data_IF_721056748289
#
_entry.id   IF_721056748289
#
_cell.length_a   1.000
_cell.length_b   1.000
_cell.length_c   1.000
_cell.angle_alpha   90.00
_cell.angle_beta   90.00
_cell.angle_gamma   90.00
#
_symmetry.space_group_name_H-M   'P 1'
#
loop_
_entity.id
_entity.type
_entity.pdbx_description
1 polymer ?
#
# COMPACT_ATOMS: atom_id res chain seq x y z
N UNK A 1 -44.30 19.68 38.28
CA UNK A 1 -43.80 19.22 36.96
C UNK A 1 -44.46 18.10 37.07
N UNK A 2 -45.57 17.36 36.24
CA UNK A 2 -46.33 16.59 35.83
C UNK A 2 -46.03 15.59 35.22
N UNK A 3 -44.99 15.97 34.69
CA UNK A 3 -44.53 15.14 33.46
C UNK A 3 -42.46 14.86 33.60
N UNK A 4 -42.09 13.67 32.84
CA UNK A 4 -40.60 13.91 32.80
C UNK A 4 -40.17 14.49 32.11
N UNK A 5 -38.96 15.19 32.08
CA UNK A 5 -38.27 16.41 30.64
C UNK A 5 -38.28 15.92 29.44
N UNK A 6 -37.55 14.76 28.92
CA UNK A 6 -37.29 14.30 28.11
C UNK A 6 -38.14 13.10 27.57
N UNK A 7 -38.98 12.12 27.77
CA UNK A 7 -39.78 11.18 27.43
C UNK A 7 -41.41 11.75 27.20
N UNK A 8 -41.52 12.77 28.68
CA UNK A 8 -43.00 13.22 28.85
C UNK A 8 -43.77 12.12 29.28
N UNK A 9 -43.03 11.31 30.27
CA UNK A 9 -43.44 10.60 30.95
C UNK A 9 -44.82 11.06 32.31
N UNK A 10 -45.96 10.69 32.02
CA UNK A 10 -46.48 11.32 33.43
C UNK A 10 -46.23 11.11 35.13
N UNK A 11 -46.19 11.47 35.61
CA UNK A 11 -45.85 11.69 37.39
C UNK A 11 -47.38 11.33 37.99
N UNK A 12 -46.84 10.46 39.06
CA UNK A 12 -48.44 10.28 39.78
C UNK A 12 -48.20 12.17 40.39
N UNK A 13 -49.68 12.11 40.54
CA UNK A 13 -49.93 13.44 41.74
C UNK A 13 -49.69 12.62 43.82
N UNK A 14 -49.46 14.01 44.24
CA UNK A 14 -49.08 13.63 45.36
C UNK A 14 -50.64 13.66 46.43
N UNK A 15 -50.65 12.47 47.18
CA UNK A 15 -51.82 12.36 48.24
C UNK A 15 -52.28 10.78 47.94
N UNK A 16 -51.45 9.79 47.36
CA UNK A 16 -51.81 8.65 46.76
C UNK A 16 -50.77 7.82 47.64
N UNK A 17 -51.17 7.99 49.21
CA UNK A 17 -50.37 7.12 50.30
C UNK A 17 -48.78 7.11 49.87
N UNK A 18 -48.31 8.45 49.21
CA UNK A 18 -47.08 8.10 49.15
C UNK A 18 -46.29 7.35 48.43
N UNK A 19 -46.91 6.56 47.45
CA UNK A 19 -46.41 5.89 46.14
C UNK A 19 -45.84 6.61 45.34
N UNK A 20 -46.38 7.94 45.16
CA UNK A 20 -45.71 8.66 43.91
C UNK A 20 -44.20 9.16 44.04
N UNK A 21 -43.99 9.01 45.41
CA UNK A 21 -42.28 9.18 45.07
C UNK A 21 -41.36 8.08 44.87
N UNK A 22 -41.39 7.03 45.40
CA UNK A 22 -40.95 6.23 44.46
C UNK A 22 -41.09 5.58 42.84
N UNK A 23 -42.85 5.83 42.66
CA UNK A 23 -42.64 5.57 41.37
C UNK A 23 -41.93 6.54 40.35
N UNK A 24 -42.34 7.75 40.83
CA UNK A 24 -41.69 9.10 39.93
C UNK A 24 -40.32 8.67 40.19
N UNK A 25 -39.37 8.92 41.11
CA UNK A 25 -38.41 8.37 41.10
C UNK A 25 -37.76 7.08 40.45
N UNK A 26 -38.82 6.36 40.14
CA UNK A 26 -38.15 5.17 38.46
C UNK A 26 -38.53 5.47 37.46
N UNK A 27 -39.21 6.57 37.41
CA UNK A 27 -39.88 7.26 35.89
C UNK A 27 -38.98 8.47 35.41
N UNK A 28 -37.72 8.84 36.74
CA UNK A 28 -37.21 10.18 36.29
C UNK A 28 -35.43 9.59 35.86
N UNK A 29 -35.84 8.13 36.69
CA UNK A 29 -34.44 7.15 35.95
C UNK A 29 -34.50 6.46 34.67
N UNK A 30 -35.91 6.24 34.14
CA UNK A 30 -35.80 5.89 33.04
C UNK A 30 -36.12 6.88 31.76
N UNK A 31 -36.25 8.03 32.13
CA UNK A 31 -35.90 9.23 31.48
C UNK A 31 -35.00 10.04 31.36
N UNK A 32 -33.87 9.25 32.27
CA UNK A 32 -32.52 9.20 31.92
C UNK A 32 -31.82 8.96 30.83
N UNK A 33 -32.71 7.05 31.51
CA UNK A 33 -31.23 6.05 30.99
C UNK A 33 -32.18 5.08 29.19
N UNK A 34 -33.53 5.67 28.84
CA UNK A 34 -33.84 4.99 27.92
C UNK A 34 -33.46 5.81 27.10
N UNK A 35 -32.64 5.06 25.61
CA UNK A 35 -32.00 6.19 24.91
C UNK A 35 -31.21 7.40 25.18
N UNK A 36 -30.34 7.00 26.30
CA UNK A 36 -29.65 8.28 27.07
C UNK A 36 -28.58 9.16 25.97
N UNK A 37 -28.97 10.60 25.97
CA UNK A 37 -28.23 11.42 25.39
C UNK A 37 -27.53 12.59 26.13
N UNK A 38 -26.29 12.74 26.15
CA UNK A 38 -25.20 13.85 26.63
C UNK A 38 -25.05 14.56 26.34
N UNK A 39 -24.78 15.49 26.61
CA UNK A 39 -24.13 17.09 25.70
C UNK A 39 -22.95 17.00 25.72
N UNK A 40 -22.09 16.25 26.81
CA UNK A 40 -20.62 16.18 26.10
C UNK A 40 -20.24 14.96 27.52
N UNK A 41 -19.18 14.68 27.31
CA UNK A 41 -18.17 13.45 28.22
C UNK A 41 -16.83 14.32 28.16
N UNK A 42 -16.22 15.58 27.78
CA UNK A 42 -15.13 16.45 28.52
C UNK A 42 -15.34 17.36 29.18
N UNK A 43 -16.85 17.60 29.14
CA UNK A 43 -16.40 19.23 30.25
C UNK A 43 -16.12 18.85 31.28
N UNK A 44 -15.40 19.48 32.13
CA UNK A 44 -14.92 19.08 33.78
C UNK A 44 -15.99 19.94 34.84
N UNK A 45 -16.53 21.03 34.17
CA UNK A 45 -17.18 21.74 35.17
C UNK A 45 -18.61 21.87 35.21
N UNK A 46 -19.88 21.33 35.84
CA UNK A 46 -21.34 21.26 35.76
C UNK A 46 -21.52 22.57 35.16
N UNK A 47 -22.30 23.01 33.99
CA UNK A 47 -22.75 23.73 33.88
C UNK A 47 -23.73 25.06 34.93
N UNK A 48 -23.52 26.27 34.59
CA UNK A 48 -23.88 26.92 36.05
C UNK A 48 -25.92 26.93 35.87
N UNK A 49 -25.77 26.58 34.72
CA UNK A 49 -27.81 26.48 34.22
C UNK A 49 -28.30 25.86 33.33
N UNK A 50 -28.26 24.53 33.68
CA UNK A 50 -28.09 23.28 32.65
C UNK A 50 -30.03 22.85 32.92
N UNK A 51 -30.43 22.72 31.94
CA UNK A 51 -32.08 22.73 31.33
C UNK A 51 -32.44 21.44 32.37
N UNK A 52 -33.82 21.41 32.51
CA UNK A 52 -33.98 20.01 33.31
C UNK A 52 -34.27 19.23 32.20
N UNK A 53 -33.38 17.49 32.35
CA UNK A 53 -33.45 16.43 31.67
C UNK A 53 -32.12 16.32 31.26
N UNK A 54 -31.03 17.46 30.72
CA UNK A 54 -29.96 17.74 30.24
C UNK A 54 -28.73 16.60 31.14
N UNK A 55 -28.24 15.95 30.38
CA UNK A 55 -26.67 15.09 31.14
C UNK A 55 -25.59 15.06 30.43
N UNK A 56 -24.67 14.52 31.05
CA UNK A 56 -23.38 14.20 30.95
C UNK A 56 -22.57 12.98 31.22
N UNK A 57 -21.77 12.88 30.75
CA UNK A 57 -20.46 11.66 31.36
C UNK A 57 -19.75 12.41 31.70
N UNK A 58 -19.68 12.50 33.11
CA UNK A 58 -18.39 13.08 34.22
C UNK A 58 -17.13 12.73 33.78
N UNK A 59 -16.49 13.45 33.59
CA UNK A 59 -14.87 13.30 33.04
C UNK A 59 -14.10 13.18 34.37
N UNK A 60 -12.63 12.56 34.07
CA UNK A 60 -11.70 12.51 35.03
C UNK A 60 -11.86 14.06 35.19
N UNK A 61 -11.30 14.59 36.77
CA UNK A 61 -10.90 16.15 37.09
C UNK A 61 -11.98 16.44 37.37
N UNK A 62 -12.94 16.11 37.26
CA UNK A 62 -14.63 16.91 37.43
C UNK A 62 -14.50 17.72 38.33
N UNK A 63 -15.12 18.87 38.62
CA UNK A 63 -15.14 19.72 40.08
C UNK A 63 -16.41 20.24 40.28
N UNK A 64 -16.52 21.01 41.63
CA UNK A 64 -17.95 21.47 41.97
C UNK A 64 -18.65 20.25 42.21
N UNK A 65 -19.82 20.50 42.07
CA UNK A 65 -21.02 18.78 41.88
C UNK A 65 -20.85 17.69 41.35
N UNK A 66 -19.70 17.28 40.53
CA UNK A 66 -19.38 16.24 39.92
C UNK A 66 -18.22 15.79 40.55
N UNK A 67 -17.63 16.30 41.16
CA UNK A 67 -16.25 15.59 42.18
C UNK A 67 -16.58 14.69 42.94
N UNK A 68 -16.00 13.29 42.51
CA UNK A 68 -15.98 11.82 42.70
C UNK A 68 -17.20 11.38 42.06
N UNK A 69 -18.02 11.66 40.83
CA UNK A 69 -18.80 11.04 40.16
C UNK A 69 -17.90 10.49 38.63
N UNK A 70 -16.66 10.12 39.01
CA UNK A 70 -15.80 10.01 37.21
C UNK A 70 -16.43 8.83 36.84
N UNK A 71 -16.92 9.20 35.20
CA UNK A 71 -17.44 7.87 34.73
C UNK A 71 -19.22 7.34 34.45
N UNK A 72 -19.23 7.87 35.65
CA UNK A 72 -21.28 8.33 35.84
C UNK A 72 -21.80 9.26 34.73
N UNK A 73 -23.30 9.04 34.93
CA UNK A 73 -23.77 9.74 33.94
C UNK A 73 -24.43 10.82 34.88
N UNK A 74 -24.40 12.67 34.84
CA UNK A 74 -24.57 13.15 35.72
C UNK A 74 -25.65 13.46 34.75
N UNK A 75 -27.31 13.89 35.48
CA UNK A 75 -28.13 14.06 35.00
C UNK A 75 -28.89 15.51 35.82
N UNK A 76 -29.49 16.64 35.57
CA UNK A 76 -30.01 17.99 36.11
C UNK A 76 -31.22 17.26 36.05
N UNK A 77 -32.31 17.23 37.56
CA UNK A 77 -33.53 16.96 37.32
C UNK A 77 -34.17 17.26 38.17
N UNK A 78 -35.11 18.03 38.19
CA UNK A 78 -35.75 18.19 39.78
C UNK A 78 -34.83 19.27 40.59
N UNK A 79 -34.02 20.01 40.06
CA UNK A 79 -33.45 21.16 40.35
C UNK A 79 -32.03 20.68 41.21
N UNK A 80 -31.46 19.17 40.73
CA UNK A 80 -30.58 18.32 41.52
C UNK A 80 -29.83 17.77 40.45
N UNK A 81 -28.80 17.51 41.09
CA UNK A 81 -27.76 16.48 40.17
C UNK A 81 -28.13 15.09 40.49
N UNK A 82 -28.25 14.29 39.71
CA UNK A 82 -28.66 12.89 40.11
C UNK A 82 -27.49 11.99 39.02
N UNK A 83 -26.83 10.95 39.54
CA UNK A 83 -26.00 10.10 39.57
C UNK A 83 -25.80 9.11 39.08
N UNK A 84 -25.96 8.04 37.88
CA UNK A 84 -26.01 7.12 37.56
C UNK A 84 -24.60 6.24 37.29
N UNK A 85 -24.69 5.37 37.65
CA UNK A 85 -23.40 4.59 37.35
C UNK A 85 -23.65 3.26 36.64
N UNK A 86 -22.54 3.11 35.36
CA UNK A 86 -22.80 2.81 34.39
C UNK A 86 -22.93 1.25 34.42
N UNK A 87 -23.56 0.31 33.80
CA UNK A 87 -22.96 -1.19 33.71
C UNK A 87 -22.26 -1.44 32.48
N UNK A 88 -22.01 -2.62 32.40
CA UNK A 88 -21.27 -2.60 30.82
C UNK A 88 -22.33 -3.37 29.74
N UNK A 89 -22.27 -2.66 28.67
CA UNK A 89 -22.72 -2.75 27.60
C UNK A 89 -24.09 -1.22 27.85
N UNK A 90 -24.13 -0.86 28.75
CA UNK A 90 -24.51 0.49 28.51
C UNK A 90 -24.63 1.40 27.81
N UNK A 91 -25.32 2.33 26.43
CA UNK A 91 -25.08 2.57 25.51
C UNK A 91 -25.70 4.29 25.66
N UNK A 92 -24.52 5.50 25.03
CA UNK A 92 -25.04 7.38 25.15
C UNK A 92 -24.57 7.61 24.06
N UNK A 93 -25.51 8.19 23.33
CA UNK A 93 -25.12 9.55 22.29
C UNK A 93 -24.69 10.53 22.78
N UNK A 94 -23.22 11.01 22.66
CA UNK A 94 -22.87 12.31 22.82
C UNK A 94 -22.70 13.13 21.70
N UNK A 95 -24.21 14.31 22.01
CA UNK A 95 -23.60 15.53 20.44
C UNK A 95 -23.07 16.13 20.68
N UNK A 96 -21.84 16.45 21.17
CA UNK A 96 -20.64 17.03 21.23
C UNK A 96 -19.53 16.66 20.27
N UNK A 97 -19.85 15.54 20.10
CA UNK A 97 -18.98 14.57 19.11
C UNK A 97 -19.43 13.85 18.02
N UNK A 98 -21.03 13.56 18.21
CA UNK A 98 -21.87 13.09 17.56
C UNK A 98 -22.02 11.89 16.74
N UNK A 99 -21.54 10.87 18.22
CA UNK A 99 -20.76 9.85 18.46
C UNK A 99 -22.02 8.73 19.58
N UNK A 100 -21.90 7.40 19.28
CA UNK A 100 -22.60 6.34 20.14
C UNK A 100 -21.29 5.89 21.08
N UNK A 101 -21.75 5.99 22.01
CA UNK A 101 -20.43 5.51 23.50
C UNK A 101 -20.94 4.32 24.13
N UNK A 102 -19.97 3.28 23.98
CA UNK A 102 -20.64 2.28 24.69
C UNK A 102 -19.94 2.26 26.33
N UNK A 103 -20.47 1.85 27.38
CA UNK A 103 -19.72 1.44 28.30
C UNK A 103 -18.96 0.16 28.30
N UNK A 104 -17.58 -0.26 28.79
CA UNK A 104 -17.08 -1.57 28.65
C UNK A 104 -16.62 -2.10 29.63
N UNK A 105 -17.36 -1.58 30.75
CA UNK A 105 -17.02 -1.63 32.28
C UNK A 105 -15.95 -1.41 32.84
N UNK A 106 -15.25 -0.46 32.22
CA UNK A 106 -14.01 0.50 32.46
C UNK A 106 -14.24 1.52 32.13
N UNK A 107 -14.51 1.79 30.81
CA UNK A 107 -14.61 3.48 30.25
C UNK A 107 -15.33 3.32 29.24
N UNK A 108 -16.25 4.42 28.76
CA UNK A 108 -16.79 5.09 28.05
C UNK A 108 -16.18 4.97 26.30
N UNK A 109 -16.59 4.03 25.55
CA UNK A 109 -16.05 4.03 24.00
C UNK A 109 -16.51 4.27 22.99
N UNK A 110 -16.42 4.92 22.35
CA UNK A 110 -17.12 5.30 21.02
C UNK A 110 -16.78 3.91 19.97
N UNK A 111 -18.33 3.71 19.33
CA UNK A 111 -18.40 2.99 18.73
C UNK A 111 -19.04 3.13 17.32
N UNK A 112 -19.07 4.21 17.16
CA UNK A 112 -18.89 5.17 15.63
C UNK A 112 -19.28 6.54 15.79
N UNK A 113 -18.14 7.26 15.06
CA UNK A 113 -18.12 8.59 14.96
C UNK A 113 -19.04 9.10 13.47
N UNK A 114 -19.82 10.04 13.35
CA UNK A 114 -20.83 10.87 12.58
C UNK A 114 -19.57 11.53 11.97
N UNK A 115 -19.33 11.19 10.77
CA UNK A 115 -18.31 12.34 10.00
C UNK A 115 -17.18 12.79 9.79
N UNK A 116 -16.25 11.72 10.56
CA UNK A 116 -15.04 11.03 10.51
C UNK A 116 -14.91 9.70 10.97
N UNK A 117 -14.73 9.12 9.78
CA UNK A 117 -14.67 7.39 10.15
C UNK A 117 -14.21 7.02 10.90
N UNK A 118 -14.13 5.22 10.92
CA UNK A 118 -13.94 4.59 12.35
C UNK A 118 -12.24 5.22 12.77
N UNK A 119 -11.95 5.87 13.71
CA UNK A 119 -10.35 6.37 14.03
C UNK A 119 -9.49 4.89 13.65
N UNK A 120 -10.01 3.54 13.87
CA UNK A 120 -8.82 2.83 14.14
C UNK A 120 -10.05 1.63 13.81
N UNK A 121 -9.35 0.58 12.83
CA UNK A 121 -10.25 -0.62 12.50
C UNK A 121 -9.49 -1.95 12.51
N UNK A 122 -9.50 -3.16 13.12
CA UNK A 122 -9.38 -3.91 13.82
C UNK A 122 -9.76 -5.37 12.85
N UNK A 123 -9.30 -6.39 12.12
CA UNK A 123 -9.88 -7.33 11.54
C UNK A 123 -9.04 -8.61 12.20
N UNK A 124 -9.52 -9.18 12.99
CA UNK A 124 -9.17 -10.47 13.41
C UNK A 124 -7.52 -10.33 14.89
N UNK A 125 -7.53 -8.71 14.77
CA UNK A 125 -5.94 -8.40 15.36
C UNK A 125 -6.70 -6.59 16.25
N UNK A 126 -5.84 -6.11 17.19
CA UNK A 126 -6.11 -5.04 16.98
C UNK A 126 -5.43 -4.00 16.57
N UNK A 127 -6.19 -2.54 16.08
CA UNK A 127 -5.41 -2.05 15.26
C UNK A 127 -5.02 -0.68 16.51
N UNK A 128 -4.12 -0.35 16.10
CA UNK A 128 -3.47 1.28 16.88
C UNK A 128 -3.04 2.53 16.49
N UNK A 129 -2.06 3.43 17.00
CA UNK A 129 -2.52 4.62 16.68
C UNK A 129 -0.99 4.82 15.21
N UNK A 130 -0.23 3.67 15.19
CA UNK A 130 0.57 3.63 13.66
C UNK A 130 -0.52 2.97 12.87
N UNK A 131 -1.01 1.94 13.01
CA UNK A 131 -1.68 0.63 12.49
C UNK A 131 -2.99 1.00 12.28
N UNK A 132 -3.12 2.23 12.27
CA UNK A 132 -4.90 2.30 12.04
C UNK A 132 -5.70 1.53 10.91
N UNK A 133 -5.36 0.79 9.96
CA UNK A 133 -5.93 -0.33 9.62
C UNK A 133 -5.07 -1.89 9.80
N UNK A 134 -5.66 -2.31 10.71
CA UNK A 134 -5.22 -3.88 10.81
C UNK A 134 -5.83 -5.10 10.90
N UNK A 135 -5.21 -5.63 10.27
CA UNK A 135 -5.98 -7.38 9.42
C UNK A 135 -5.10 -8.30 9.42
N UNK A 136 -5.22 -9.61 10.68
CA UNK A 136 -4.36 -10.73 10.54
C UNK A 136 -6.20 -11.25 10.11
N UNK A 137 -5.69 -11.70 8.16
CA UNK A 137 -6.35 -12.83 7.68
C UNK A 137 -5.52 -13.31 6.63
N UNK A 138 -6.05 -14.66 6.19
CA UNK A 138 -5.49 -15.49 4.55
C UNK A 138 -5.10 -14.06 4.14
N UNK A 139 -6.27 -13.41 3.66
CA UNK A 139 -5.88 -12.63 2.72
C UNK A 139 -6.46 -11.14 2.84
N UNK A 140 -6.00 -9.93 1.95
CA UNK A 140 -6.92 -8.32 1.96
C UNK A 140 -7.12 -8.58 0.60
N UNK A 141 -8.33 -8.44 0.28
CA UNK A 141 -8.89 -7.98 -1.24
C UNK A 141 -9.57 -6.85 -1.28
N UNK A 142 -8.71 -5.76 -1.81
CA UNK A 142 -9.35 -4.46 -2.28
C UNK A 142 -9.70 -4.22 -3.91
N UNK A 143 -10.92 -4.33 -3.86
CA UNK A 143 -11.62 -4.76 -5.18
C UNK A 143 -12.10 -3.44 -5.85
N UNK A 144 -12.21 -2.81 -7.12
CA UNK A 144 -12.81 -1.82 -7.85
C UNK A 144 -14.23 -1.99 -8.17
N UNK A 145 -15.29 -0.53 -8.07
CA UNK A 145 -16.10 -0.68 -8.51
C UNK A 145 -16.30 -0.29 -9.87
N UNK A 146 -15.96 -1.39 -10.87
CA UNK A 146 -16.09 -1.24 -12.44
C UNK A 146 -14.49 -0.97 -12.91
N UNK A 147 -14.41 0.17 -13.00
CA UNK A 147 -13.13 0.55 -14.46
C UNK A 147 -11.83 0.76 -13.38
N UNK A 148 -11.52 1.03 -12.32
CA UNK A 148 -10.48 0.92 -11.48
C UNK A 148 -10.70 1.37 -10.22
N UNK A 149 -9.15 0.67 -9.64
CA UNK A 149 -8.49 1.16 -8.19
C UNK A 149 -7.21 1.61 -8.05
N UNK A 150 -6.58 2.23 -6.72
CA UNK A 150 -5.61 3.03 -6.71
C UNK A 150 -5.57 3.01 -5.55
N UNK A 151 -4.46 2.42 -4.91
CA UNK A 151 -4.04 3.16 -3.78
C UNK A 151 -2.67 4.42 -3.70
N UNK A 152 -3.11 5.02 -2.72
CA UNK A 152 -2.25 6.26 -2.92
C UNK A 152 -1.57 6.07 -1.67
N UNK A 153 -0.41 5.89 -1.39
CA UNK A 153 0.82 6.68 -0.99
C UNK A 153 1.30 7.57 -0.88
N UNK A 154 1.29 8.26 0.29
CA UNK A 154 1.27 9.94 -0.17
C UNK A 154 2.62 10.14 1.46
N UNK A 155 3.82 10.88 0.90
CA UNK A 155 4.74 11.40 1.98
C UNK A 155 4.64 12.70 2.18
N UNK A 156 5.06 13.45 3.12
CA UNK A 156 5.00 14.76 3.59
C UNK A 156 5.97 15.52 3.43
N UNK A 157 7.32 15.15 3.08
CA UNK A 157 8.42 15.84 2.42
C UNK A 157 9.29 14.81 0.87
N UNK A 158 10.36 15.43 0.43
CA UNK A 158 11.26 14.40 -0.22
C UNK A 158 11.84 13.46 0.69
N UNK A 159 12.23 14.01 1.92
CA UNK A 159 13.11 13.06 2.69
C UNK A 159 11.90 11.81 3.57
N UNK A 160 11.08 11.64 3.43
CA UNK A 160 10.26 10.60 3.95
C UNK A 160 9.92 9.37 3.41
N UNK A 161 9.16 8.57 3.61
CA UNK A 161 9.22 7.37 3.18
C UNK A 161 7.48 6.88 3.07
N UNK A 162 7.30 6.79 1.81
CA UNK A 162 5.83 6.06 1.00
C UNK A 162 5.83 4.72 0.34
N UNK A 163 5.77 3.51 1.31
CA UNK A 163 6.06 2.43 0.92
C UNK A 163 5.29 1.08 0.79
N UNK A 164 5.33 0.41 0.25
CA UNK A 164 4.86 -1.29 0.71
C UNK A 164 6.30 -2.17 1.52
N UNK A 165 5.99 -2.39 2.36
CA UNK A 165 6.65 -3.06 3.27
C UNK A 165 6.96 -4.80 3.60
N UNK A 166 7.22 -5.32 2.58
CA UNK A 166 7.08 -7.24 3.08
C UNK A 166 8.14 -7.38 3.74
N UNK A 167 7.48 -8.33 5.33
CA UNK A 167 8.03 -9.03 6.47
C UNK A 167 7.97 -10.44 6.50
N UNK A 168 8.61 -11.40 7.25
CA UNK A 168 8.66 -12.74 7.66
C UNK A 168 8.53 -12.27 9.17
N UNK A 169 7.90 -12.73 9.87
CA UNK A 169 8.17 -13.07 11.62
C UNK A 169 8.50 -11.58 11.85
N UNK A 170 7.72 -10.33 11.60
CA UNK A 170 7.95 -8.81 11.88
C UNK A 170 9.58 -8.06 11.20
N UNK A 171 10.20 -9.25 10.80
CA UNK A 171 11.69 -8.65 10.30
C UNK A 171 11.12 -8.32 9.22
N UNK A 172 11.68 -7.10 8.42
CA UNK A 172 11.87 -6.35 6.80
C UNK A 172 12.71 -6.93 5.75
N UNK A 173 12.21 -7.77 4.91
CA UNK A 173 13.18 -8.14 3.83
C UNK A 173 13.09 -7.71 2.13
N UNK A 174 11.97 -6.90 2.24
CA UNK A 174 11.97 -6.11 0.87
C UNK A 174 10.89 -4.91 0.99
N UNK A 175 11.24 -3.97 0.36
CA UNK A 175 10.10 -2.68 0.31
C UNK A 175 10.30 -2.32 -0.82
N UNK A 176 9.33 -1.75 -1.45
CA UNK A 176 9.45 -0.67 -2.77
C UNK A 176 8.30 0.58 -2.23
N UNK A 177 8.66 1.36 -3.16
CA UNK A 177 8.33 2.74 -3.44
C UNK A 177 9.21 3.91 -3.26
N UNK A 178 8.98 5.03 -2.58
CA UNK A 178 9.62 6.39 -2.04
C UNK A 178 10.16 6.33 -1.24
N UNK A 179 11.84 6.10 -0.84
CA UNK A 179 12.05 6.11 0.58
C UNK A 179 13.54 6.71 0.54
N UNK A 180 13.43 7.96 1.05
CA UNK A 180 14.53 9.09 1.47
C UNK A 180 14.66 10.00 0.49
N UNK A 181 14.10 10.30 -0.97
CA UNK A 181 14.10 11.09 -1.62
C UNK A 181 12.47 10.40 -2.94
N UNK A 182 12.86 11.07 -3.97
CA UNK A 182 11.68 10.94 -4.69
C UNK A 182 11.55 9.78 -6.21
N UNK A 183 12.68 8.71 -5.93
CA UNK A 183 12.95 8.05 -7.04
C UNK A 183 11.94 6.75 -6.51
N UNK A 184 11.24 5.95 -7.45
CA UNK A 184 10.79 4.65 -6.99
C UNK A 184 12.26 3.59 -7.18
N UNK A 185 12.13 2.94 -6.15
CA UNK A 185 13.07 1.93 -5.66
C UNK A 185 12.57 0.66 -4.95
N UNK A 186 13.52 -0.57 -5.06
CA UNK A 186 13.43 -1.91 -4.71
C UNK A 186 14.52 -1.99 -3.89
N UNK A 187 13.64 -2.04 -2.40
CA UNK A 187 15.18 -2.49 -1.34
C UNK A 187 14.98 -3.78 -0.88
N UNK A 188 16.24 -4.56 -0.98
CA UNK A 188 15.97 -5.44 -0.08
C UNK A 188 17.05 -5.56 1.02
N UNK A 189 16.60 -6.74 2.02
CA UNK A 189 17.50 -6.95 3.44
C UNK A 189 17.72 -8.20 3.84
N UNK A 190 18.61 -8.80 4.24
CA UNK A 190 18.90 -10.37 4.59
C UNK A 190 18.30 -9.88 5.99
N UNK A 191 18.62 -9.05 6.93
CA UNK A 191 18.52 -9.03 8.19
C UNK A 191 17.07 -7.90 9.06
N UNK A 192 16.68 -7.11 7.76
CA UNK A 192 15.57 -5.97 8.52
C UNK A 192 16.34 -4.93 8.87
N UNK A 193 17.97 -4.77 9.24
CA UNK A 193 18.80 -3.63 9.41
C UNK A 193 19.45 -2.96 7.80
N UNK A 194 19.96 -3.82 7.60
CA UNK A 194 21.28 -3.53 6.52
C UNK A 194 20.33 -3.65 5.15
N UNK A 195 20.11 -2.32 4.70
CA UNK A 195 19.26 -2.52 3.40
C UNK A 195 20.01 -1.83 1.60
N UNK A 196 19.65 -2.62 1.16
CA UNK A 196 20.22 -2.57 -0.34
C UNK A 196 19.39 -1.92 -1.41
N UNK A 197 19.44 -1.08 -2.09
CA UNK A 197 18.42 -0.36 -3.46
C UNK A 197 19.21 -1.29 -4.42
N UNK A 198 18.44 -2.72 -4.34
CA UNK A 198 18.25 -3.10 -5.77
C UNK A 198 18.10 -2.92 -7.12
N UNK A 199 17.00 -2.29 -7.05
CA UNK A 199 16.42 -1.44 -8.06
C UNK A 199 16.32 -0.07 -8.26
N UNK A 200 16.73 0.98 -8.51
CA UNK A 200 16.42 2.19 -8.41
C UNK A 200 15.71 2.66 -9.82
N UNK A 201 14.83 3.38 -10.13
CA UNK A 201 14.79 4.42 -11.62
C UNK A 201 14.24 5.79 -10.72
N UNK A 202 14.94 6.74 -11.62
CA UNK A 202 15.61 7.86 -11.24
C UNK A 202 13.79 8.38 -11.63
N UNK A 203 13.36 9.05 -11.65
CA UNK A 203 12.30 9.84 -11.98
C UNK A 203 12.11 11.09 -13.43
N UNK A 204 13.63 11.51 -12.95
CA UNK A 204 13.32 12.56 -14.20
C UNK A 204 14.23 11.93 -15.24
N UNK A 205 14.94 10.98 -15.21
CA UNK A 205 15.51 10.50 -16.54
C UNK A 205 14.84 8.65 -17.17
N UNK A 206 14.23 7.89 -16.17
CA UNK A 206 13.78 7.01 -16.41
C UNK A 206 14.86 5.81 -16.72
N UNK A 207 16.24 6.53 -16.03
CA UNK A 207 17.05 5.33 -16.15
C UNK A 207 17.23 4.13 -14.82
N UNK A 208 16.91 3.00 -15.37
CA UNK A 208 17.02 1.96 -13.69
C UNK A 208 18.87 1.71 -13.40
N UNK A 209 18.84 1.66 -12.16
CA UNK A 209 19.89 1.44 -11.69
C UNK A 209 19.85 0.25 -10.93
N UNK A 210 20.99 -0.65 -11.09
CA UNK A 210 20.56 -1.98 -10.37
C UNK A 210 22.15 -2.05 -9.49
N UNK A 211 22.32 -2.73 -8.53
CA UNK A 211 23.35 -2.49 -7.33
C UNK A 211 23.74 -3.51 -7.59
N UNK A 212 23.79 -4.72 -7.95
CA UNK A 212 24.27 -6.06 -8.10
C UNK A 212 23.82 -6.33 -9.91
N UNK A 213 24.79 -7.77 -9.93
CA UNK A 213 24.31 -8.68 -11.35
C UNK A 213 23.59 -8.57 -11.67
N UNK A 214 22.95 -8.45 -13.13
CA UNK A 214 21.50 -8.69 -13.76
C UNK A 214 21.97 -9.75 -14.70
N UNK A 215 21.05 -11.24 -13.98
CA UNK A 215 21.52 -12.30 -14.35
C UNK A 215 20.32 -13.14 -15.38
N UNK A 216 20.29 -14.22 -15.84
CA UNK A 216 19.19 -14.88 -16.35
C UNK A 216 18.83 -15.39 -15.23
N UNK A 217 17.71 -15.71 -15.26
CA UNK A 217 17.04 -17.28 -14.26
C UNK A 217 17.39 -18.30 -14.23
N UNK A 218 17.53 -18.82 -15.61
CA UNK A 218 17.80 -20.09 -16.27
C UNK A 218 19.16 -19.82 -17.22
N UNK A 219 20.23 -20.95 -16.87
CA UNK A 219 21.78 -20.87 -17.64
C UNK A 219 21.11 -20.76 -19.42
N UNK A 220 21.57 -20.10 -20.45
CA UNK A 220 21.28 -20.58 -21.70
C UNK A 220 19.94 -20.23 -22.39
N UNK A 221 18.81 -19.59 -21.33
CA UNK A 221 17.05 -20.20 -22.00
C UNK A 221 16.61 -18.90 -22.25
N UNK A 222 17.48 -17.33 -22.26
CA UNK A 222 16.90 -15.46 -23.03
C UNK A 222 17.95 -15.14 -23.33
N UNK A 223 17.62 -14.47 -24.14
CA UNK A 223 18.35 -13.45 -24.95
C UNK A 223 18.35 -12.10 -24.22
N UNK A 224 19.36 -11.25 -24.48
CA UNK A 224 19.37 -9.67 -24.18
C UNK A 224 18.93 -8.52 -25.33
N UNK A 225 17.86 -8.29 -25.27
CA UNK A 225 17.25 -7.83 -26.49
C UNK A 225 16.44 -9.06 -27.55
N UNK A 226 15.58 -7.83 -28.11
CA UNK A 226 14.72 -8.68 -29.56
C UNK A 226 14.68 -8.31 -30.82
N UNK A 227 14.46 -8.98 -31.47
CA UNK A 227 13.76 -7.77 -32.87
C UNK A 227 12.72 -7.18 -32.95
N UNK A 228 13.02 -5.87 -32.93
CA UNK A 228 11.88 -4.99 -32.82
C UNK A 228 12.50 -4.09 -30.87
N UNK A 229 13.80 -5.08 -30.72
CA UNK A 229 13.68 -3.76 -29.30
C UNK A 229 15.32 -4.63 -29.15
N UNK A 230 15.90 -3.50 -30.31
CA UNK A 230 17.71 -4.00 -30.25
C UNK A 230 17.88 -2.80 -29.13
N UNK A 231 19.07 -3.46 -28.38
CA UNK A 231 19.96 -2.53 -28.34
C UNK A 231 21.19 -1.49 -29.02
N UNK A 232 20.96 0.21 -28.97
CA UNK A 232 21.60 0.66 -29.98
C UNK A 232 23.40 0.91 -29.42
N UNK A 233 23.53 0.07 -27.96
CA UNK A 233 25.09 -0.09 -28.09
C UNK A 233 25.26 -1.11 -26.89
N UNK A 234 26.26 -1.51 -26.22
CA UNK A 234 26.55 -2.29 -25.34
C UNK A 234 27.96 -1.75 -24.66
N UNK A 235 28.09 -0.50 -23.43
CA UNK A 235 29.11 -0.10 -22.96
C UNK A 235 30.23 -0.89 -22.30
N UNK A 236 30.92 -1.66 -22.08
CA UNK A 236 31.19 -2.24 -21.14
C UNK A 236 32.95 -1.76 -21.06
N UNK A 237 33.46 -2.69 -19.92
CA UNK A 237 35.20 -2.11 -19.64
C UNK A 237 35.88 -3.17 -19.96
N UNK A 238 35.39 -4.20 -20.60
CA UNK A 238 35.68 -5.10 -20.96
C UNK A 238 35.08 -5.95 -22.01
N UNK A 239 35.90 -6.93 -23.23
CA UNK A 239 34.84 -7.67 -23.95
C UNK A 239 33.92 -8.72 -23.71
N UNK A 240 32.85 -9.31 -24.58
CA UNK A 240 31.92 -10.06 -24.26
C UNK A 240 32.53 -11.46 -24.01
N UNK A 241 32.06 -11.84 -23.08
CA UNK A 241 32.88 -13.78 -23.14
C UNK A 241 31.71 -15.00 -24.12
N UNK A 242 32.52 -14.90 -25.08
CA UNK A 242 31.56 -16.09 -25.98
C UNK A 242 31.98 -17.50 -25.70
N UNK A 243 31.41 -18.48 -24.51
CA UNK A 243 32.32 -19.59 -24.13
C UNK A 243 31.93 -20.05 -25.45
N UNK A 244 33.26 -21.17 -25.36
CA UNK A 244 33.62 -22.23 -26.89
C UNK A 244 34.00 -23.21 -26.74
N UNK A 245 33.69 -23.83 -24.93
CA UNK A 245 34.54 -24.95 -25.00
C UNK A 245 34.45 -25.99 -25.57
N UNK A 246 35.07 -27.31 -25.93
CA UNK A 246 35.13 -28.37 -26.32
C UNK A 246 34.44 -29.38 -26.23
N UNK A 247 33.93 -29.29 -24.82
CA UNK A 247 33.27 -29.98 -24.23
C UNK A 247 31.37 -30.37 -24.62
N UNK A 248 30.99 -28.99 -24.76
CA UNK A 248 29.88 -28.41 -25.49
C UNK A 248 30.13 -28.20 -26.90
N UNK A 249 30.76 -28.96 -28.05
CA UNK A 249 30.93 -29.12 -29.01
C UNK A 249 30.86 -30.90 -29.64
N UNK A 250 30.14 -31.17 -30.86
CA UNK A 250 30.20 -32.15 -32.07
C UNK A 250 30.92 -32.13 -32.91
N UNK A 251 31.20 -33.22 -33.61
CA UNK A 251 31.97 -32.97 -34.74
C UNK A 251 32.52 -32.11 -35.44
N UNK A 252 33.71 -31.49 -34.12
CA UNK A 252 34.55 -30.29 -35.00
C UNK A 252 35.69 -31.33 -35.87
N UNK A 253 35.56 -30.24 -36.53
CA UNK A 253 36.77 -30.77 -37.91
C UNK A 253 36.97 -29.27 -38.24
N UNK A 254 37.80 -29.14 -39.35
CA UNK A 254 38.75 -28.37 -40.42
C UNK A 254 37.35 -27.73 -41.02
N UNK A 255 37.28 -26.23 -41.08
CA UNK A 255 36.67 -25.67 -41.96
C UNK A 255 36.26 -25.90 -43.75
N UNK A 256 35.01 -26.25 -44.13
CA UNK A 256 35.00 -26.57 -45.56
C UNK A 256 35.09 -25.21 -46.41
N UNK A 257 34.63 -23.93 -45.79
CA UNK A 257 35.35 -22.36 -45.91
C UNK A 257 36.46 -21.91 -46.23
N UNK A 258 37.10 -22.13 -47.09
CA UNK A 258 38.46 -22.03 -47.19
C UNK A 258 38.87 -20.56 -47.79
N UNK A 259 40.26 -20.22 -48.13
CA UNK A 259 40.30 -18.96 -48.86
C UNK A 259 39.08 -18.00 -49.30
N UNK A 260 38.82 -19.12 -50.71
CA UNK A 260 37.99 -18.40 -51.83
C UNK A 260 36.56 -17.19 -51.04
N UNK A 261 36.15 -18.15 -49.78
CA UNK A 261 35.10 -17.50 -48.95
C UNK A 261 35.94 -16.44 -48.70
N UNK A 262 36.71 -16.43 -47.61
CA UNK A 262 37.25 -14.64 -47.46
C UNK A 262 37.24 -13.55 -48.84
N UNK A 263 38.01 -14.20 -49.46
CA UNK A 263 37.91 -13.34 -51.07
C UNK A 263 37.02 -13.44 -52.03
N UNK A 264 35.71 -13.98 -51.27
CA UNK A 264 34.29 -13.50 -51.71
C UNK A 264 33.29 -12.67 -50.72
N UNK A 265 33.88 -12.12 -49.59
CA UNK A 265 33.51 -11.16 -48.64
C UNK A 265 33.98 -9.77 -49.28
N UNK A 266 32.72 -9.39 -48.82
CA UNK A 266 32.84 -7.62 -49.49
C UNK A 266 33.21 -6.56 -48.69
N UNK A 267 33.73 -5.79 -47.75
CA UNK A 267 33.77 -4.80 -46.94
C UNK A 267 33.79 -3.76 -47.63
N UNK A 268 32.37 -3.11 -46.71
CA UNK A 268 31.79 -1.86 -47.12
C UNK A 268 31.80 -1.03 -46.08
N UNK A 269 31.92 0.32 -46.34
CA UNK A 269 31.39 1.43 -45.46
C UNK A 269 29.77 2.07 -45.63
N UNK A 270 29.11 2.31 -44.66
CA UNK A 270 27.88 2.77 -45.00
C UNK A 270 27.86 3.96 -43.97
N UNK A 271 26.42 4.23 -44.34
CA UNK A 271 25.53 5.52 -43.55
C UNK A 271 24.55 5.09 -43.00
N UNK A 272 23.95 4.88 -41.79
CA UNK A 272 22.67 4.55 -41.71
C UNK A 272 21.44 5.29 -42.36
N UNK A 273 20.12 4.81 -42.43
CA UNK A 273 19.17 5.55 -43.02
C UNK A 273 18.71 6.62 -41.99
N UNK A 274 19.24 6.21 -40.91
CA UNK A 274 18.57 7.32 -40.08
C UNK A 274 20.05 7.95 -39.26
N UNK A 275 20.52 8.59 -40.32
CA UNK A 275 21.86 9.16 -40.13
C UNK A 275 22.40 9.67 -38.28
N UNK A 276 23.57 8.89 -37.83
CA UNK A 276 24.13 9.38 -36.84
C UNK A 276 25.46 10.22 -36.79
N UNK A 277 25.30 10.88 -38.23
CA UNK A 277 26.70 11.22 -38.86
C UNK A 277 27.67 10.79 -38.93
N UNK A 278 27.83 9.56 -38.57
CA UNK A 278 29.28 8.24 -38.81
C UNK A 278 29.50 7.61 -40.39
N UNK A 279 30.93 7.53 -40.64
CA UNK A 279 30.41 6.11 -41.37
C UNK A 279 31.07 5.51 -40.96
N UNK A 280 30.44 4.39 -41.10
CA UNK A 280 30.77 2.82 -40.56
C UNK A 280 30.98 1.99 -41.40
N UNK A 281 31.70 0.90 -41.00
CA UNK A 281 32.58 -0.06 -41.56
C UNK A 281 32.41 -1.20 -41.45
N UNK A 282 31.95 -2.03 -42.21
CA UNK A 282 31.31 -3.81 -41.84
C UNK A 282 30.99 -4.21 -43.35
N UNK A 283 30.40 -5.70 -42.84
CA UNK A 283 29.48 -6.55 -43.93
C UNK A 283 27.80 -6.49 -44.18
N UNK A 284 27.56 -6.74 -44.99
CA UNK A 284 26.48 -6.99 -45.39
C UNK A 284 25.35 -8.29 -44.87
N UNK A 285 24.49 -8.55 -44.05
CA UNK A 285 24.44 -10.13 -43.73
C UNK A 285 23.87 -11.02 -44.89
N UNK A 286 23.32 -10.12 -46.03
CA UNK A 286 22.91 -10.69 -47.33
C UNK A 286 24.24 -11.06 -48.40
N UNK A 287 25.11 -10.53 -48.32
CA UNK A 287 26.37 -10.54 -49.20
C UNK A 287 27.10 -11.91 -48.54
N UNK A 288 26.88 -11.58 -46.97
CA UNK A 288 27.87 -12.88 -46.71
C UNK A 288 27.50 -14.49 -46.87
N UNK A 289 25.83 -14.15 -46.51
CA UNK A 289 24.86 -15.22 -46.84
C UNK A 289 25.38 -16.18 -48.12
N UNK A 290 25.04 -14.90 -49.47
CA UNK A 290 25.15 -15.10 -50.94
C UNK A 290 27.00 -16.27 -50.51
N UNK A 291 27.67 -15.53 -50.26
CA UNK A 291 29.24 -15.85 -50.09
C UNK A 291 29.50 -17.40 -49.79
N UNK A 292 28.34 -17.64 -48.57
CA UNK A 292 28.61 -18.89 -47.70
C UNK A 292 28.08 -19.89 -48.68
N UNK A 293 26.91 -19.56 -48.99
CA UNK A 293 26.38 -20.85 -50.19
C UNK A 293 26.80 -21.12 -51.46
N UNK A 294 27.69 -19.61 -52.23
CA UNK A 294 28.66 -19.76 -53.35
C UNK A 294 29.80 -21.04 -52.50
N UNK A 295 30.69 -20.65 -51.39
CA UNK A 295 31.66 -21.36 -51.25
C UNK A 295 31.08 -23.12 -50.85
N UNK A 296 29.39 -23.08 -51.21
CA UNK A 296 29.23 -24.46 -50.72
C UNK A 296 28.78 -24.88 -49.80
N UNK A 297 28.70 -23.94 -48.82
CA UNK A 297 27.90 -24.47 -47.34
C UNK A 297 26.56 -23.39 -47.53
N UNK A 298 25.65 -24.95 -47.10
CA UNK A 298 24.17 -24.82 -47.04
C UNK A 298 23.69 -24.19 -45.65
N UNK A 299 24.52 -24.45 -44.78
CA UNK A 299 23.64 -23.66 -43.24
C UNK A 299 25.14 -23.34 -42.87
N UNK A 300 24.46 -21.83 -41.82
CA UNK A 300 25.61 -20.80 -41.29
C UNK A 300 24.89 -19.87 -39.90
N UNK A 301 25.37 -20.91 -39.17
CA UNK A 301 24.87 -20.62 -37.67
C UNK A 301 24.94 -19.24 -37.34
N UNK A 302 26.16 -18.44 -38.55
CA UNK A 302 26.46 -17.15 -38.16
C UNK A 302 25.81 -15.98 -38.77
N UNK A 303 24.53 -16.46 -39.65
CA UNK A 303 23.68 -16.08 -39.81
C UNK A 303 21.96 -16.02 -39.45
N UNK A 304 21.42 -14.89 -39.34
CA UNK A 304 20.06 -14.79 -38.57
C UNK A 304 19.16 -14.17 -39.02
N UNK A 305 17.79 -14.88 -39.48
CA UNK A 305 16.85 -14.13 -39.74
C UNK A 305 16.48 -13.62 -38.31
N UNK A 306 15.80 -12.47 -38.21
CA UNK A 306 14.61 -11.97 -37.50
C UNK A 306 13.37 -12.14 -37.27
N UNK A 307 12.82 -13.11 -38.20
CA UNK A 307 11.62 -13.83 -38.40
C UNK A 307 12.36 -15.15 -39.17
N UNK A 308 12.59 -16.01 -38.53
CA UNK A 308 12.95 -17.69 -39.52
C UNK A 308 11.76 -17.70 -40.15
N UNK A 309 10.44 -17.48 -40.26
CA UNK A 309 9.68 -17.96 -41.29
C UNK A 309 9.37 -17.02 -42.32
N UNK A 310 10.14 -15.18 -42.32
CA UNK A 310 9.90 -14.70 -43.24
C UNK A 310 11.78 -14.41 -43.91
N UNK A 311 11.97 -15.06 -44.83
CA UNK A 311 12.64 -14.74 -45.81
C UNK A 311 13.22 -13.48 -46.27
N UNK A 312 12.35 -12.91 -46.37
CA UNK A 312 12.58 -11.12 -46.59
C UNK A 312 12.89 -9.98 -45.10
N UNK A 313 12.66 -11.37 -43.76
CA UNK A 313 12.76 -10.33 -42.68
C UNK A 313 14.56 -9.55 -42.42
N UNK A 314 14.58 -9.07 -41.46
CA UNK A 314 15.82 -8.28 -41.25
C UNK A 314 16.64 -9.81 -40.61
N UNK A 315 17.95 -9.18 -41.52
CA UNK A 315 19.27 -10.15 -41.47
C UNK A 315 19.99 -9.62 -40.27
N UNK A 316 21.31 -10.44 -39.56
CA UNK A 316 21.93 -10.43 -38.73
C UNK A 316 23.07 -11.51 -38.43
N UNK A 317 24.45 -10.77 -38.83
CA UNK A 317 25.43 -11.28 -38.14
C UNK A 317 25.96 -11.65 -36.65
N UNK A 318 26.08 -13.09 -36.79
CA UNK A 318 26.85 -13.30 -35.09
C UNK A 318 28.16 -13.31 -34.51
#
# INVERSE_FOLDING_TARGET
MDHSPRLDLPFIMAGQALKHITHNEALQRLDALVQPLVESTTLTTPPASPLPGEAWIVPSDATGAWTGHTGEIAVHQAGAWNFYDPAEGWQVFDRATGTLRLYSGTAWVPVAATGAGLPQLGINTSADSTNRLAVSAAATLLTHDGAGHQLKLNKAASSDTASLLFQSNWTGHAEMGLMGDNAWRIKVSADGSSWTNALTIDASTAIASFAASVRPASDNAVTLGASGARWSAVWSATGTIQTSDARQKTQIAQTDLGLDFILALNPVRYHWREDDGRTHYGLIAQEVAEAVTRCGARDFGGHVLSDPADGASMQALL
#
